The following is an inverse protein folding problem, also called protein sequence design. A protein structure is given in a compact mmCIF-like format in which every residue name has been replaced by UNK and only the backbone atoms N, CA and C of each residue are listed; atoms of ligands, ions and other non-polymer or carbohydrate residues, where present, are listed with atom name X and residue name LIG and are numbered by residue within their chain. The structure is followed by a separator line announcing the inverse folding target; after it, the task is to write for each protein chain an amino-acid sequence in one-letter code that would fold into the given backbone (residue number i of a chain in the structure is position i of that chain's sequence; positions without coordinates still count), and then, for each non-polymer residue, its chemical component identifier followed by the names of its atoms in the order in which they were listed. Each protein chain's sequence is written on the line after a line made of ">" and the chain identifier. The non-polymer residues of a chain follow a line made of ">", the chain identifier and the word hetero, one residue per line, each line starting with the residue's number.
data_IF_635406810921
#
_entry.id   IF_635406810921
#
_cell.length_a   1.000
_cell.length_b   1.000
_cell.length_c   1.000
_cell.angle_alpha   90.00
_cell.angle_beta   90.00
_cell.angle_gamma   90.00
#
_symmetry.space_group_name_H-M   'P 1'
#
loop_
_entity.id
_entity.type
_entity.pdbx_description
1 polymer ?
#
# COMPACT_ATOMS: atom_id res chain seq x y z
N UNK A 1 -67.58 -9.07 -19.45
CA UNK A 1 -66.49 -8.81 -18.87
C UNK A 1 -65.91 -9.98 -17.72
N UNK A 2 -65.74 -10.88 -18.14
CA UNK A 2 -65.34 -11.81 -17.01
C UNK A 2 -63.86 -12.40 -17.50
N UNK A 3 -63.17 -12.30 -16.23
CA UNK A 3 -62.09 -12.54 -16.27
C UNK A 3 -61.16 -14.17 -16.34
N UNK A 4 -60.31 -14.34 -17.32
CA UNK A 4 -60.02 -15.66 -16.99
C UNK A 4 -59.09 -15.88 -16.04
N UNK A 5 -58.92 -17.07 -15.54
CA UNK A 5 -58.18 -17.36 -14.09
C UNK A 5 -56.88 -18.13 -14.05
N UNK A 6 -56.00 -18.02 -13.07
CA UNK A 6 -54.44 -18.35 -13.46
C UNK A 6 -54.24 -19.46 -13.15
N UNK A 7 -53.80 -20.45 -14.39
CA UNK A 7 -53.13 -21.89 -13.79
C UNK A 7 -52.07 -21.77 -12.94
N UNK A 8 -51.88 -22.97 -12.27
CA UNK A 8 -50.31 -22.69 -10.96
C UNK A 8 -49.36 -23.67 -12.10
N UNK A 9 -48.53 -23.11 -11.50
CA UNK A 9 -47.22 -23.88 -11.74
C UNK A 9 -46.93 -25.25 -11.13
N UNK A 10 -45.86 -26.19 -11.29
CA UNK A 10 -45.39 -26.83 -10.79
C UNK A 10 -43.53 -26.87 -10.90
N UNK A 11 -43.06 -26.53 -9.50
CA UNK A 11 -42.03 -27.38 -9.10
C UNK A 11 -40.78 -27.68 -9.54
N UNK A 12 -39.71 -27.31 -8.86
CA UNK A 12 -38.37 -27.42 -9.19
C UNK A 12 -37.81 -28.87 -9.24
N UNK A 13 -37.08 -29.37 -9.65
CA UNK A 13 -35.76 -30.54 -9.45
C UNK A 13 -34.61 -29.99 -9.49
N UNK A 14 -34.18 -30.12 -8.21
CA UNK A 14 -32.72 -30.79 -8.06
C UNK A 14 -31.84 -31.37 -9.38
N UNK A 15 -30.92 -30.39 -9.72
CA UNK A 15 -29.58 -30.50 -10.70
C UNK A 15 -28.47 -30.02 -9.79
N UNK A 16 -27.26 -31.35 -9.32
CA UNK A 16 -26.00 -30.68 -8.57
C UNK A 16 -25.16 -29.50 -9.29
N UNK A 17 -25.15 -28.74 -8.24
CA UNK A 17 -23.25 -27.72 -8.22
C UNK A 17 -22.30 -29.11 -8.94
N UNK A 18 -21.70 -29.07 -9.61
CA UNK A 18 -20.16 -29.83 -9.30
C UNK A 18 -19.31 -28.88 -10.50
N UNK A 19 -18.40 -28.37 -10.26
CA UNK A 19 -17.20 -27.68 -10.25
C UNK A 19 -16.33 -28.72 -11.48
N UNK A 20 -15.64 -28.02 -12.15
CA UNK A 20 -14.49 -28.79 -13.02
C UNK A 20 -14.06 -27.66 -13.91
N UNK A 21 -13.22 -27.44 -13.39
CA UNK A 21 -11.93 -26.15 -14.46
C UNK A 21 -11.48 -27.28 -15.22
N UNK A 22 -11.68 -26.63 -16.44
CA UNK A 22 -10.17 -26.80 -17.53
C UNK A 22 -10.04 -26.08 -18.78
N UNK A 23 -9.32 -25.19 -18.54
CA UNK A 23 -7.92 -25.14 -19.59
C UNK A 23 -8.30 -24.64 -21.09
N UNK A 24 -8.25 -22.54 -20.89
CA UNK A 24 -8.36 -22.35 -22.22
C UNK A 24 -7.01 -21.52 -21.60
N UNK A 25 -5.74 -21.98 -21.87
CA UNK A 25 -4.01 -21.02 -21.57
C UNK A 25 -4.17 -20.24 -22.88
N UNK A 26 -5.13 -18.91 -22.84
CA UNK A 26 -4.62 -17.79 -23.03
C UNK A 26 -3.41 -17.53 -22.64
N UNK A 27 -2.38 -16.88 -22.95
CA UNK A 27 -0.98 -16.82 -23.13
C UNK A 27 -1.13 -15.16 -22.55
N UNK A 28 -1.59 -14.98 -21.00
CA UNK A 28 -1.45 -13.36 -20.56
C UNK A 28 0.04 -13.45 -21.16
N UNK A 29 0.12 -12.32 -22.28
CA UNK A 29 1.28 -11.90 -22.36
C UNK A 29 1.61 -10.68 -20.71
N UNK A 30 2.29 -11.81 -20.26
CA UNK A 30 2.81 -10.46 -18.63
C UNK A 30 4.04 -9.30 -19.54
N UNK A 31 3.38 -8.49 -19.73
CA UNK A 31 3.85 -7.59 -20.26
C UNK A 31 5.09 -7.70 -19.29
N UNK A 32 6.23 -7.20 -19.79
CA UNK A 32 7.21 -7.05 -18.28
C UNK A 32 6.97 -5.70 -18.05
N UNK A 33 6.99 -5.69 -16.64
CA UNK A 33 6.96 -4.21 -15.73
C UNK A 33 7.93 -3.17 -16.57
N UNK A 34 6.97 -2.69 -16.56
CA UNK A 34 7.27 -1.42 -17.42
C UNK A 34 8.76 -1.32 -17.07
N UNK A 35 10.01 -1.16 -17.35
CA UNK A 35 11.21 -1.18 -17.30
C UNK A 35 11.12 0.67 -16.32
N UNK A 36 12.05 0.41 -14.98
CA UNK A 36 12.24 1.80 -14.58
C UNK A 36 13.33 2.58 -15.19
N UNK A 37 12.60 3.06 -16.44
CA UNK A 37 13.74 3.88 -17.67
C UNK A 37 14.51 4.89 -17.62
N UNK A 38 14.13 5.28 -15.67
CA UNK A 38 14.83 6.85 -15.49
C UNK A 38 14.94 6.47 -13.34
N UNK A 39 16.10 6.74 -12.82
CA UNK A 39 16.17 6.82 -11.59
C UNK A 39 15.06 7.29 -10.92
N UNK A 40 13.86 6.67 -10.21
CA UNK A 40 13.21 7.57 -9.14
C UNK A 40 13.94 8.03 -8.30
N UNK A 41 13.69 9.57 -8.01
CA UNK A 41 13.75 10.69 -6.94
C UNK A 41 13.04 9.91 -5.94
N UNK A 42 14.02 9.59 -4.69
CA UNK A 42 13.67 9.59 -3.07
C UNK A 42 12.63 10.81 -2.95
N UNK A 43 11.15 10.71 -2.45
CA UNK A 43 11.04 12.03 -1.86
C UNK A 43 11.59 12.27 -0.52
N UNK A 44 11.63 13.08 0.08
CA UNK A 44 11.92 13.70 1.17
C UNK A 44 11.30 14.87 2.17
N UNK A 45 10.24 14.61 3.24
CA UNK A 45 9.22 15.51 4.08
C UNK A 45 10.17 15.64 4.67
N UNK A 46 10.60 17.30 5.31
CA UNK A 46 10.64 17.17 7.00
C UNK A 46 9.46 18.05 7.50
N UNK A 47 9.36 17.11 8.58
CA UNK A 47 7.57 17.58 9.25
C UNK A 47 8.04 18.29 10.58
N UNK A 48 7.08 18.91 11.10
CA UNK A 48 6.81 19.56 12.72
C UNK A 48 7.15 18.26 13.57
N UNK A 49 7.42 17.63 14.77
CA UNK A 49 7.65 16.72 15.25
C UNK A 49 6.10 17.39 16.28
N UNK A 50 6.20 18.02 16.74
CA UNK A 50 5.20 18.45 17.65
C UNK A 50 4.03 18.58 17.36
N UNK A 51 3.49 18.53 15.52
CA UNK A 51 2.51 18.95 15.07
C UNK A 51 1.78 17.36 14.94
N UNK A 52 3.20 16.19 14.22
CA UNK A 52 2.90 15.05 14.19
C UNK A 52 2.80 14.29 15.13
N UNK A 53 3.92 14.32 16.51
CA UNK A 53 3.87 13.15 17.24
C UNK A 53 3.08 13.72 18.86
N UNK A 54 3.33 15.44 19.20
CA UNK A 54 2.26 15.89 19.46
C UNK A 54 3.01 17.11 20.62
N UNK A 55 2.40 18.02 21.54
CA UNK A 55 3.65 18.95 21.83
C UNK A 55 4.85 18.60 22.95
N UNK A 56 4.59 17.66 23.67
CA UNK A 56 5.35 17.00 24.40
C UNK A 56 6.40 16.23 23.94
N UNK A 57 6.54 16.00 22.40
CA UNK A 57 7.69 15.23 22.35
C UNK A 57 8.73 15.51 22.66
N UNK A 58 9.93 14.57 22.77
CA UNK A 58 11.57 14.43 22.57
C UNK A 58 12.44 14.92 21.74
N UNK A 59 11.24 14.31 20.56
CA UNK A 59 11.79 14.47 18.77
C UNK A 59 12.18 15.62 18.64
N UNK A 60 13.62 16.15 17.75
CA UNK A 60 13.89 17.00 18.01
C UNK A 60 13.92 17.37 16.04
N UNK A 61 14.27 15.94 15.29
CA UNK A 61 13.76 15.93 13.84
C UNK A 61 12.73 14.92 13.56
N UNK A 62 11.70 15.19 12.56
CA UNK A 62 11.14 14.51 11.58
C UNK A 62 10.93 14.40 10.54
N UNK A 63 11.21 13.38 9.87
CA UNK A 63 11.39 13.30 8.74
C UNK A 63 10.59 11.88 7.64
N UNK A 64 9.95 12.29 6.79
CA UNK A 64 8.97 11.11 6.30
C UNK A 64 9.84 10.90 4.84
N UNK A 65 10.95 9.52 4.42
CA UNK A 65 11.12 9.44 2.99
C UNK A 65 10.46 8.58 2.39
N UNK A 66 10.04 8.59 1.27
CA UNK A 66 9.64 7.94 0.19
C UNK A 66 10.08 7.00 -0.69
N UNK A 67 10.92 5.93 -0.92
CA UNK A 67 12.11 5.48 -2.11
C UNK A 67 11.36 5.58 -3.31
N UNK A 68 10.19 5.08 -3.21
CA UNK A 68 9.17 5.51 -4.75
C UNK A 68 7.67 5.38 -4.62
N UNK A 69 6.96 5.74 -5.27
CA UNK A 69 5.70 6.33 -5.16
C UNK A 69 4.38 5.82 -4.45
N UNK A 70 4.74 4.16 -4.22
CA UNK A 70 4.13 2.96 -4.18
C UNK A 70 4.10 2.78 -3.12
N UNK A 71 5.82 2.93 -3.09
CA UNK A 71 6.33 2.39 -1.24
C UNK A 71 5.69 2.78 0.16
N UNK A 72 5.53 1.91 1.00
CA UNK A 72 5.82 2.79 2.56
C UNK A 72 6.32 3.69 2.97
N UNK A 73 5.87 5.33 3.20
CA UNK A 73 7.04 5.72 3.97
C UNK A 73 7.82 5.53 4.89
N UNK A 74 8.91 5.38 5.05
CA UNK A 74 9.57 5.53 6.43
C UNK A 74 9.69 6.76 6.80
N UNK A 75 9.11 6.45 8.62
CA UNK A 75 9.21 7.65 9.48
C UNK A 75 10.88 7.44 10.29
N UNK A 76 11.27 8.76 9.79
CA UNK A 76 13.00 8.72 10.57
C UNK A 76 12.51 9.77 11.50
N UNK A 77 13.38 9.09 12.67
CA UNK A 77 12.94 10.17 13.80
C UNK A 77 14.70 10.63 14.57
N UNK A 78 14.65 11.95 14.55
CA UNK A 78 15.34 11.92 15.87
C UNK A 78 15.85 12.84 16.92
N UNK A 79 16.08 12.22 17.89
CA UNK A 79 15.82 12.37 19.60
C UNK A 79 17.24 12.16 20.55
N UNK A 80 17.19 11.98 21.46
CA UNK A 80 18.86 11.91 22.20
C UNK A 80 19.27 10.29 22.16
N UNK A 81 18.38 9.30 21.62
CA UNK A 81 18.58 8.27 21.10
C UNK A 81 19.79 8.19 19.95
N UNK A 82 19.46 9.15 19.06
CA UNK A 82 20.31 9.33 17.89
C UNK A 82 19.04 9.36 16.75
N UNK A 83 19.72 8.91 15.55
CA UNK A 83 18.44 9.22 14.35
C UNK A 83 18.10 7.56 13.58
N UNK A 84 17.07 7.47 13.88
CA UNK A 84 16.34 5.70 13.71
C UNK A 84 14.96 6.17 12.69
N UNK A 85 14.60 5.06 12.44
CA UNK A 85 13.41 4.66 11.30
C UNK A 85 12.13 3.62 12.43
N UNK A 86 11.19 3.94 12.26
CA UNK A 86 10.02 3.46 12.99
C UNK A 86 10.54 1.73 12.63
N UNK A 87 10.64 1.35 11.58
CA UNK A 87 10.15 0.24 11.01
C UNK A 87 11.27 -0.86 11.17
N UNK A 88 12.77 -0.01 10.92
CA UNK A 88 14.18 -0.53 10.90
C UNK A 88 14.92 -0.49 11.88
N UNK A 89 14.62 0.89 12.67
CA UNK A 89 15.41 1.25 13.21
C UNK A 89 16.80 2.29 13.05
N UNK A 90 18.06 1.75 13.21
CA UNK A 90 19.01 3.13 13.11
C UNK A 90 19.66 2.74 12.01
N UNK A 91 20.29 0.84 11.74
CA UNK A 91 20.59 0.24 10.25
C UNK A 91 19.76 0.93 9.10
N UNK A 92 18.68 1.54 9.05
CA UNK A 92 17.55 1.74 7.82
C UNK A 92 18.36 2.50 6.90
N UNK A 93 18.64 2.40 5.40
CA UNK A 93 19.10 3.09 4.45
C UNK A 93 18.71 4.30 4.69
N UNK A 94 16.82 4.49 4.72
CA UNK A 94 16.57 5.76 4.72
C UNK A 94 16.75 6.82 5.73
N UNK A 95 17.56 6.66 6.76
CA UNK A 95 18.25 7.55 8.04
C UNK A 95 19.15 8.35 7.43
N UNK A 96 20.01 7.73 6.47
CA UNK A 96 21.14 8.29 5.95
C UNK A 96 20.62 9.43 5.05
N UNK A 97 19.90 9.31 4.27
CA UNK A 97 18.69 10.27 3.27
C UNK A 97 18.59 11.21 3.89
N UNK A 98 17.53 10.98 5.15
CA UNK A 98 17.21 12.01 6.31
C UNK A 98 18.21 13.02 6.68
N UNK A 99 19.23 12.39 7.17
CA UNK A 99 20.31 13.09 7.88
C UNK A 99 21.14 13.93 6.89
N UNK A 100 21.24 13.80 5.31
CA UNK A 100 21.66 14.57 4.43
C UNK A 100 20.89 15.82 3.93
N UNK A 101 19.46 15.91 4.10
CA UNK A 101 18.50 16.53 3.99
C UNK A 101 18.57 17.99 5.33
N UNK A 102 18.83 17.00 6.34
CA UNK A 102 18.88 18.38 7.59
C UNK A 102 20.01 19.08 7.69
N UNK A 103 20.92 19.03 6.99
CA UNK A 103 22.51 19.35 7.05
C UNK A 103 22.91 20.61 7.05
#
# INVERSE_FOLDING_TARGET
>A
MTRPERAPAPKRAKGARTSASAAAEAKAATAPPQLDLFPVRPVVDVLDPRSVVGAQTGVEHLVRVRLRPNDAPHLIFHDRHGWYCESHGPSCHTVQLARDEIK
#
